data_IF_074472131364
#
_entry.id   IF_074472131364
#
_cell.length_a   1.000
_cell.length_b   1.000
_cell.length_c   1.000
_cell.angle_alpha   90.00
_cell.angle_beta   90.00
_cell.angle_gamma   90.00
#
_symmetry.space_group_name_H-M   'P 1'
#
loop_
_entity.id
_entity.type
_entity.pdbx_description
1 polymer ?
#
# COMPACT_ATOMS: atom_id res chain seq x y z
N UNK A 1 -10.78 -39.58 -0.53
CA UNK A 1 -10.77 -38.34 0.39
C UNK A 1 -10.73 -36.87 -0.57
N UNK A 2 -11.66 -37.30 -1.69
CA UNK A 2 -11.63 -35.95 -2.68
C UNK A 2 -13.49 -35.63 -2.88
N UNK A 3 -14.39 -36.12 -2.40
CA UNK A 3 -15.47 -36.18 -2.21
C UNK A 3 -16.00 -35.69 -1.22
N UNK A 4 -14.95 -35.74 0.13
CA UNK A 4 -15.66 -34.91 1.05
C UNK A 4 -15.53 -33.63 1.53
N UNK A 5 -14.85 -33.24 0.87
CA UNK A 5 -14.09 -31.83 0.61
C UNK A 5 -15.60 -30.66 -0.46
N UNK A 6 -15.84 -31.26 -1.38
CA UNK A 6 -16.66 -30.70 -2.56
C UNK A 6 -17.85 -30.82 -1.68
N UNK A 7 -18.37 -31.71 -1.00
CA UNK A 7 -19.66 -31.89 -0.07
C UNK A 7 -19.60 -30.87 1.15
N UNK A 8 -18.79 -30.47 1.97
CA UNK A 8 -18.32 -29.64 2.88
C UNK A 8 -18.10 -28.16 2.02
N UNK A 9 -17.48 -27.67 1.03
CA UNK A 9 -18.02 -26.33 0.00
C UNK A 9 -19.72 -26.54 0.18
N UNK A 10 -20.27 -27.44 -0.56
CA UNK A 10 -21.45 -26.91 -1.10
C UNK A 10 -22.58 -26.59 0.04
N UNK A 11 -22.42 -27.56 1.06
CA UNK A 11 -23.20 -27.05 2.49
C UNK A 11 -22.49 -25.77 2.94
N UNK A 12 -21.29 -25.24 3.13
CA UNK A 12 -21.16 -24.01 3.45
C UNK A 12 -22.11 -22.57 2.54
N UNK A 13 -22.08 -23.28 1.30
CA UNK A 13 -22.32 -21.65 0.65
C UNK A 13 -23.61 -21.86 0.55
N UNK A 14 -24.76 -22.83 0.96
CA UNK A 14 -25.92 -22.93 1.36
C UNK A 14 -26.36 -22.62 2.15
N UNK A 15 -25.57 -22.74 3.56
CA UNK A 15 -25.68 -21.99 5.04
C UNK A 15 -25.62 -20.67 4.55
N UNK A 16 -24.38 -20.05 4.22
CA UNK A 16 -24.47 -18.57 3.88
C UNK A 16 -25.30 -17.70 3.02
N UNK A 17 -25.92 -18.40 1.73
CA UNK A 17 -27.24 -18.12 1.34
C UNK A 17 -28.15 -18.25 2.12
N UNK A 18 -28.76 -18.81 3.13
CA UNK A 18 -29.57 -19.33 3.85
C UNK A 18 -29.61 -18.30 5.24
N UNK A 19 -28.54 -17.48 5.56
CA UNK A 19 -28.63 -16.68 6.66
C UNK A 19 -28.82 -15.37 6.14
N UNK A 20 -28.20 -15.20 4.73
CA UNK A 20 -28.45 -14.25 4.48
C UNK A 20 -29.69 -13.39 4.25
N UNK A 21 -30.45 -14.35 3.34
CA UNK A 21 -31.93 -14.43 3.32
C UNK A 21 -32.76 -14.35 4.45
N UNK A 22 -32.58 -14.96 5.79
CA UNK A 22 -32.79 -14.56 6.69
C UNK A 22 -32.87 -13.20 7.94
N UNK A 23 -31.38 -13.02 7.37
CA UNK A 23 -31.11 -11.36 7.93
C UNK A 23 -32.16 -10.41 6.72
N UNK A 24 -32.11 -10.61 5.37
CA UNK A 24 -32.83 -9.71 4.93
C UNK A 24 -34.35 -9.85 4.98
N UNK A 25 -34.89 -10.92 5.25
CA UNK A 25 -36.33 -10.83 6.30
C UNK A 25 -36.65 -10.92 7.26
N UNK A 26 -35.75 -10.55 8.12
CA UNK A 26 -35.37 -9.53 9.35
C UNK A 26 -35.50 -8.31 9.35
N UNK A 27 -34.46 -7.75 8.70
CA UNK A 27 -35.15 -6.41 8.38
C UNK A 27 -36.41 -5.54 7.63
N UNK A 28 -36.88 -6.42 7.22
CA UNK A 28 -37.98 -6.10 6.69
C UNK A 28 -39.29 -6.13 7.69
N UNK A 29 -39.45 -7.00 8.80
CA UNK A 29 -40.14 -7.20 9.78
C UNK A 29 -40.08 -6.37 11.24
N UNK A 30 -38.96 -5.46 11.36
CA UNK A 30 -38.84 -4.45 11.95
C UNK A 30 -38.96 -2.91 11.74
N UNK A 31 -39.66 -2.93 10.23
CA UNK A 31 -40.54 -1.64 9.97
C UNK A 31 -42.01 -1.74 10.16
N UNK A 32 -41.88 -0.92 11.37
CA UNK A 32 -43.33 -0.50 11.43
C UNK A 32 -43.96 0.69 10.36
N UNK A 33 -44.71 -0.31 9.89
CA UNK A 33 -45.38 0.43 8.25
C UNK A 33 -46.43 1.75 9.72
N UNK A 34 -45.71 3.04 9.01
CA UNK A 34 -46.68 4.27 9.33
C UNK A 34 -47.54 4.81 8.50
N UNK A 35 -48.81 3.92 8.24
CA UNK A 35 -49.46 4.03 7.71
C UNK A 35 -50.56 3.80 8.08
N UNK A 36 -51.31 4.64 9.71
CA UNK A 36 -52.43 4.90 10.18
C UNK A 36 -52.22 6.09 10.71
N UNK A 37 -52.05 7.06 10.42
CA UNK A 37 -52.41 8.74 11.24
C UNK A 37 -53.61 8.56 9.82
N UNK A 38 -54.94 8.50 10.92
CA UNK A 38 -55.97 8.55 10.56
C UNK A 38 -55.86 10.22 10.47
N UNK A 39 -56.78 11.32 9.18
CA UNK A 39 -56.59 12.41 9.63
C UNK A 39 -57.62 12.71 10.90
N UNK A 40 -56.52 13.49 11.35
CA UNK A 40 -57.82 13.67 12.64
C UNK A 40 -58.84 14.80 12.79
N UNK A 41 -60.18 13.65 12.08
CA UNK A 41 -61.27 14.47 12.16
C UNK A 41 -61.57 15.37 13.15
N UNK A 42 -61.40 16.57 13.00
CA UNK A 42 -62.46 17.38 13.88
C UNK A 42 -63.62 16.82 14.23
N UNK A 43 -63.78 16.46 15.46
CA UNK A 43 -65.08 16.11 15.70
C UNK A 43 -65.88 17.79 15.95
N UNK A 44 -67.04 17.89 14.65
CA UNK A 44 -68.28 18.84 14.97
C UNK A 44 -68.90 18.71 16.14
N UNK A 45 -69.23 19.51 16.84
CA UNK A 45 -70.15 19.18 18.41
C UNK A 45 -71.54 19.59 17.45
N UNK A 46 -72.47 19.11 17.56
CA UNK A 46 -74.11 19.94 17.38
C UNK A 46 -74.19 19.84 18.84
N UNK A 47 -75.10 21.22 19.17
CA UNK A 47 -76.02 21.30 20.17
C UNK A 47 -75.99 22.70 20.82
N UNK A 48 -76.42 23.74 20.08
CA UNK A 48 -77.36 24.71 20.97
C UNK A 48 -78.25 25.53 19.60
N UNK A 49 -79.31 24.87 20.71
CA UNK A 49 -80.98 25.35 19.84
C UNK A 49 -81.19 26.98 19.81
N UNK A 50 -81.54 27.52 19.29
CA UNK A 50 -82.22 29.04 19.26
C UNK A 50 -81.53 30.01 19.17
N UNK A 51 -81.65 30.48 17.68
CA UNK A 51 -82.28 31.69 17.42
C UNK A 51 -82.76 32.27 15.94
N UNK A 52 -83.54 32.88 15.02
CA UNK A 52 -84.22 33.18 13.66
C UNK A 52 -83.38 34.34 13.60
N UNK A 53 -83.01 34.41 12.35
CA UNK A 53 -82.85 35.55 11.43
C UNK A 53 -82.54 35.05 9.98
N UNK A 54 -83.04 35.64 8.86
CA UNK A 54 -82.10 35.45 7.24
C UNK A 54 -81.42 36.56 7.10
N UNK A 55 -80.12 36.94 6.60
CA UNK A 55 -79.43 37.28 5.88
C UNK A 55 -77.79 37.13 5.16
N UNK A 56 -77.61 37.05 4.04
CA UNK A 56 -76.19 37.27 3.21
C UNK A 56 -75.36 36.18 3.41
N UNK A 57 -75.04 35.26 2.29
CA UNK A 57 -73.88 34.47 2.16
C UNK A 57 -72.42 35.55 1.72
N UNK A 58 -71.82 35.51 3.41
CA UNK A 58 -70.19 35.82 2.96
C UNK A 58 -69.33 35.02 2.91
N UNK A 59 -69.35 34.85 1.48
CA UNK A 59 -67.84 34.21 1.63
C UNK A 59 -66.29 34.34 2.16
N UNK A 60 -66.37 33.50 3.03
CA UNK A 60 -64.82 34.20 3.78
C UNK A 60 -63.37 33.75 2.88
N UNK A 61 -62.39 34.36 2.33
CA UNK A 61 -61.50 34.15 1.75
C UNK A 61 -60.64 33.67 2.67
N UNK A 62 -60.32 32.72 2.78
CA UNK A 62 -59.19 31.88 4.11
C UNK A 62 -57.79 32.28 3.79
N UNK A 63 -57.33 33.31 3.83
CA UNK A 63 -55.86 33.25 3.27
C UNK A 63 -55.25 32.65 4.46
N UNK A 64 -54.76 31.54 3.90
CA UNK A 64 -54.25 30.04 4.91
C UNK A 64 -52.61 31.02 4.99
N UNK A 65 -52.07 31.56 5.58
CA UNK A 65 -50.45 31.96 6.30
C UNK A 65 -49.61 30.85 5.62
N UNK A 66 -48.51 30.57 4.55
CA UNK A 66 -48.29 30.20 4.61
C UNK A 66 -46.97 29.86 5.47
N UNK A 67 -47.41 28.75 5.96
CA UNK A 67 -46.75 27.85 7.10
C UNK A 67 -45.21 27.91 6.59
N UNK A 68 -44.34 28.26 7.07
CA UNK A 68 -43.00 28.68 7.16
C UNK A 68 -42.42 27.06 6.61
N UNK A 69 -41.77 26.77 5.54
CA UNK A 69 -41.11 24.92 4.86
C UNK A 69 -40.04 25.15 5.67
N UNK A 70 -39.89 25.00 6.83
CA UNK A 70 -38.77 24.25 7.32
C UNK A 70 -37.86 23.20 6.71
N UNK A 71 -36.13 24.36 6.04
CA UNK A 71 -35.49 22.79 5.55
C UNK A 71 -34.43 22.79 6.37
N UNK A 72 -34.88 21.57 6.37
CA UNK A 72 -33.89 20.70 7.27
C UNK A 72 -32.11 20.63 6.99
N UNK A 73 -32.27 21.30 5.99
CA UNK A 73 -31.04 21.24 5.01
C UNK A 73 -29.53 22.01 6.20
N UNK A 74 -29.99 23.26 7.04
CA UNK A 74 -29.55 23.31 7.94
C UNK A 74 -29.31 22.77 9.15
N UNK A 75 -29.87 21.81 9.96
CA UNK A 75 -29.70 20.85 10.51
C UNK A 75 -28.30 19.80 10.38
N UNK A 76 -28.60 19.41 8.89
CA UNK A 76 -27.41 18.52 8.26
C UNK A 76 -25.62 18.95 8.39
N UNK A 77 -25.99 20.41 8.56
CA UNK A 77 -24.69 21.29 8.05
C UNK A 77 -23.99 20.98 10.02
N UNK A 78 -24.02 20.42 10.46
CA UNK A 78 -23.67 20.35 12.08
C UNK A 78 -22.00 20.04 11.96
N UNK A 79 -21.55 20.97 12.44
CA UNK A 79 -19.77 20.48 12.24
C UNK A 79 -19.74 19.43 12.58
N UNK A 80 -19.09 18.78 11.91
CA UNK A 80 -18.06 17.18 12.11
C UNK A 80 -16.63 17.63 12.43
N UNK A 81 -16.27 18.48 13.44
CA UNK A 81 -14.92 19.08 13.77
C UNK A 81 -14.15 17.93 13.86
N UNK A 82 -13.26 17.71 13.44
CA UNK A 82 -12.18 16.89 13.13
C UNK A 82 -11.26 16.62 14.38
N UNK A 83 -11.92 17.07 15.24
CA UNK A 83 -10.94 17.91 16.66
C UNK A 83 -10.26 16.26 17.53
N UNK A 84 -11.51 15.09 17.43
CA UNK A 84 -11.05 14.20 18.04
C UNK A 84 -10.17 13.13 17.09
N UNK A 85 -8.64 13.28 17.37
CA UNK A 85 -8.04 12.22 16.37
C UNK A 85 -7.23 11.40 17.41
N UNK A 86 -7.51 9.97 17.41
CA UNK A 86 -6.74 9.11 18.47
C UNK A 86 -5.23 9.17 17.60
N UNK A 87 -4.19 9.16 18.90
CA UNK A 87 -3.11 9.08 18.74
C UNK A 87 -2.50 7.85 17.88
N UNK A 88 -1.84 7.85 16.32
CA UNK A 88 -1.00 7.18 15.84
C UNK A 88 -0.13 6.45 16.64
N UNK A 89 0.05 4.99 17.39
CA UNK A 89 1.18 4.60 18.01
C UNK A 89 2.44 3.89 17.02
N UNK A 90 2.97 4.90 16.94
CA UNK A 90 4.76 4.75 16.31
C UNK A 90 5.13 3.78 16.77
N UNK A 91 5.40 2.69 15.89
CA UNK A 91 6.58 1.68 16.24
C UNK A 91 8.23 2.52 16.06
N UNK A 92 9.17 3.11 17.37
CA UNK A 92 9.75 3.17 16.97
C UNK A 92 10.75 2.42 17.95
N UNK A 93 12.23 2.02 16.74
CA UNK A 93 13.01 1.03 16.68
C UNK A 93 13.35 1.38 18.25
N UNK A 94 13.68 0.38 18.89
CA UNK A 94 14.15 0.01 20.48
C UNK A 94 16.04 0.87 20.04
N UNK A 95 16.26 1.81 20.75
CA UNK A 95 17.86 2.31 20.63
C UNK A 95 18.39 1.41 21.04
N UNK A 96 19.39 0.89 20.25
CA UNK A 96 20.89 -0.22 20.42
C UNK A 96 21.15 0.12 21.49
N UNK A 97 21.24 -0.67 22.63
CA UNK A 97 22.12 -0.13 24.05
C UNK A 97 23.30 -0.33 23.88
N UNK A 98 24.06 1.17 24.22
CA UNK A 98 25.37 1.50 24.24
C UNK A 98 26.53 0.44 24.90
N UNK A 99 27.41 -0.59 24.36
CA UNK A 99 28.47 -0.92 25.40
C UNK A 99 29.18 -0.50 25.49
N UNK A 100 30.00 -0.54 26.99
CA UNK A 100 31.39 0.28 27.20
C UNK A 100 32.18 -0.65 27.14
N UNK A 101 33.62 -0.54 26.27
CA UNK A 101 34.53 -1.10 26.80
C UNK A 101 34.87 -1.19 28.08
N UNK A 102 35.35 -2.59 28.64
CA UNK A 102 35.76 -2.56 30.32
C UNK A 102 37.00 -2.09 30.52
N UNK A 103 38.01 -1.39 29.28
CA UNK A 103 39.65 -1.66 29.73
C UNK A 103 39.59 -0.17 29.25
N UNK A 104 39.09 0.48 28.86
CA UNK A 104 38.75 1.82 28.01
C UNK A 104 37.51 2.73 28.18
N UNK A 105 36.68 2.02 28.94
CA UNK A 105 35.28 3.04 29.00
C UNK A 105 34.86 3.97 28.12
N UNK A 106 35.17 3.45 26.56
CA UNK A 106 35.13 4.41 25.55
C UNK A 106 33.92 2.97 24.76
N UNK A 107 32.40 3.85 24.37
CA UNK A 107 31.84 2.71 23.53
C UNK A 107 32.04 2.08 22.42
N UNK A 108 31.45 0.80 22.46
CA UNK A 108 32.04 -0.01 21.24
C UNK A 108 31.25 0.35 20.33
N UNK A 109 31.97 0.45 19.06
CA UNK A 109 31.17 0.51 17.18
C UNK A 109 31.19 2.38 17.11
N UNK A 110 31.63 3.04 17.98
CA UNK A 110 31.37 4.56 17.82
C UNK A 110 32.70 4.94 17.30
N UNK A 111 33.95 4.35 17.19
CA UNK A 111 34.91 4.65 17.17
C UNK A 111 35.69 3.55 16.18
N UNK A 112 36.23 4.51 14.56
CA UNK A 112 36.70 3.29 13.50
C UNK A 112 37.69 2.68 14.66
N UNK A 113 37.31 1.12 14.36
CA UNK A 113 38.79 0.07 14.90
C UNK A 113 39.97 0.86 14.46
N UNK A 114 41.39 0.86 15.17
CA UNK A 114 42.50 1.17 14.88
C UNK A 114 43.03 0.35 13.83
N UNK A 115 42.50 0.89 12.89
CA UNK A 115 43.28 -0.20 11.64
C UNK A 115 44.40 1.26 10.95
N UNK A 116 44.72 0.90 9.50
CA UNK A 116 45.35 1.42 8.80
C UNK A 116 45.15 3.08 8.33
N UNK A 117 45.81 4.10 8.21
CA UNK A 117 44.98 5.45 8.60
C UNK A 117 44.20 4.88 7.15
N UNK A 118 42.94 6.61 7.15
CA UNK A 118 42.01 6.21 5.89
C UNK A 118 42.77 6.82 4.57
N UNK A 119 44.14 7.33 4.82
CA UNK A 119 45.10 7.95 3.37
C UNK A 119 45.37 7.03 3.13
N UNK A 120 45.73 5.73 3.78
CA UNK A 120 46.95 4.73 3.59
C UNK A 120 45.71 3.52 2.38
N UNK A 121 44.78 3.26 3.17
CA UNK A 121 43.84 2.66 2.42
C UNK A 121 43.62 2.74 1.20
N UNK A 122 42.97 4.48 0.77
CA UNK A 122 42.47 4.98 0.00
C UNK A 122 44.36 5.03 -1.36
N UNK A 123 45.42 4.90 -0.87
CA UNK A 123 46.76 5.06 -1.27
C UNK A 123 46.05 2.89 -2.51
N UNK A 124 46.00 2.57 -1.17
CA UNK A 124 46.40 0.75 -1.80
C UNK A 124 44.90 0.82 -2.67
N UNK A 125 43.74 1.14 -2.62
CA UNK A 125 42.51 1.24 -3.19
C UNK A 125 42.58 1.91 -4.59
N UNK A 126 43.26 2.24 -5.13
CA UNK A 126 44.11 3.29 -6.12
C UNK A 126 44.75 2.78 -7.06
N UNK A 127 45.41 1.76 -7.07
CA UNK A 127 45.71 0.92 -8.07
C UNK A 127 45.24 -0.60 -8.41
N UNK A 128 44.20 -0.43 -9.18
CA UNK A 128 43.80 -1.80 -9.96
C UNK A 128 44.63 -2.95 -10.49
N UNK A 129 44.75 -4.13 -10.57
CA UNK A 129 44.90 -4.79 -11.41
C UNK A 129 45.02 -4.67 -13.00
N UNK A 130 43.91 -3.59 -13.08
CA UNK A 130 43.66 -2.92 -14.17
C UNK A 130 44.63 -2.27 -14.57
N UNK A 131 44.82 -0.97 -13.72
CA UNK A 131 45.61 0.10 -14.41
C UNK A 131 47.12 -0.62 -14.60
N UNK A 132 47.33 -1.55 -14.57
CA UNK A 132 48.82 -1.93 -14.74
C UNK A 132 49.00 -2.49 -16.28
N UNK A 133 50.26 -1.96 -16.96
CA UNK A 133 50.14 -2.16 -18.21
C UNK A 133 50.32 -3.66 -18.58
N UNK A 134 49.32 -4.18 -19.25
CA UNK A 134 49.22 -5.75 -19.82
C UNK A 134 50.18 -6.04 -20.86
N UNK A 135 50.83 -7.30 -21.13
CA UNK A 135 51.44 -8.22 -21.40
C UNK A 135 51.78 -7.99 -23.15
N UNK A 136 50.22 -8.14 -23.30
CA UNK A 136 49.71 -7.84 -24.98
C UNK A 136 50.01 -6.02 -25.53
N UNK A 137 50.08 -5.00 -24.38
CA UNK A 137 50.15 -3.87 -24.93
C UNK A 137 51.87 -3.48 -25.16
N UNK A 138 52.87 -4.87 -24.51
CA UNK A 138 53.75 -4.16 -23.98
C UNK A 138 55.08 -4.33 -25.27
N UNK A 139 56.12 -3.73 -26.00
CA UNK A 139 56.72 -3.69 -27.36
C UNK A 139 57.53 -5.68 -27.26
N UNK A 140 57.45 -6.36 -28.00
CA UNK A 140 58.30 -7.58 -28.58
C UNK A 140 59.85 -7.63 -27.98
N UNK A 141 60.47 -7.83 -26.77
CA UNK A 141 61.94 -7.83 -26.53
C UNK A 141 63.17 -8.95 -27.77
N UNK A 142 63.45 -8.34 -28.52
CA UNK A 142 64.38 -9.11 -29.75
C UNK A 142 65.19 -10.17 -28.76
N UNK A 143 66.11 -10.08 -28.13
CA UNK A 143 66.47 -11.36 -27.69
C UNK A 143 65.81 -11.93 -26.47
N UNK A 144 64.34 -12.50 -26.31
CA UNK A 144 64.05 -13.43 -25.82
C UNK A 144 64.28 -15.19 -25.10
N UNK A 145 64.80 -15.37 -24.44
CA UNK A 145 64.53 -16.76 -24.70
C UNK A 145 63.64 -17.81 -24.56
N UNK A 146 63.70 -19.02 -25.26
CA UNK A 146 62.85 -19.60 -25.74
C UNK A 146 61.22 -19.97 -24.25
N UNK A 147 61.78 -20.18 -23.56
CA UNK A 147 61.31 -20.13 -21.89
C UNK A 147 60.28 -18.54 -21.74
N UNK A 148 61.10 -17.73 -22.39
CA UNK A 148 60.34 -16.40 -21.70
C UNK A 148 58.89 -16.29 -23.05
N UNK A 149 59.50 -17.02 -24.12
CA UNK A 149 58.51 -16.49 -25.44
C UNK A 149 57.69 -17.47 -25.10
N UNK A 150 57.56 -18.43 -24.18
CA UNK A 150 56.53 -19.26 -24.17
C UNK A 150 55.05 -18.77 -22.96
N UNK A 151 56.22 -17.88 -21.60
CA UNK A 151 55.03 -17.57 -20.63
C UNK A 151 54.95 -16.66 -21.42
N UNK A 152 55.48 -15.41 -22.04
CA UNK A 152 54.70 -13.97 -22.97
C UNK A 152 53.23 -15.27 -23.81
N UNK A 153 53.42 -16.38 -24.37
CA UNK A 153 52.28 -16.36 -25.87
C UNK A 153 51.13 -16.77 -23.95
N UNK A 154 51.30 -17.75 -23.60
CA UNK A 154 50.36 -17.87 -22.21
C UNK A 154 49.53 -17.04 -21.93
N UNK A 155 50.61 -15.81 -21.04
CA UNK A 155 49.81 -14.67 -20.44
C UNK A 155 48.98 -14.09 -21.42
N UNK A 156 49.13 -13.75 -22.73
CA UNK A 156 48.36 -13.43 -23.71
C UNK A 156 47.08 -14.22 -23.93
N UNK A 157 47.24 -15.55 -23.90
CA UNK A 157 46.10 -16.96 -23.94
C UNK A 157 45.58 -16.68 -22.62
N UNK A 158 45.88 -16.58 -21.57
CA UNK A 158 45.45 -16.33 -20.31
C UNK A 158 44.31 -14.80 -20.37
N UNK A 159 45.02 -13.96 -20.58
CA UNK A 159 44.42 -13.18 -20.80
C UNK A 159 42.99 -12.47 -21.22
N UNK A 160 42.98 -13.16 -22.72
CA UNK A 160 42.19 -13.26 -23.71
C UNK A 160 41.22 -14.68 -23.35
N UNK A 161 41.75 -15.71 -22.65
CA UNK A 161 40.46 -16.28 -22.06
C UNK A 161 39.59 -15.96 -21.10
N UNK A 162 40.61 -14.96 -20.19
CA UNK A 162 39.63 -14.20 -18.52
C UNK A 162 38.25 -13.42 -19.57
N UNK A 163 38.94 -12.81 -20.35
CA UNK A 163 38.23 -11.58 -20.96
C UNK A 163 36.67 -12.11 -21.48
N UNK A 164 37.12 -13.33 -22.05
CA UNK A 164 35.95 -14.21 -22.89
C UNK A 164 34.85 -14.58 -21.78
N UNK A 165 35.72 -15.36 -20.72
CA UNK A 165 34.76 -15.36 -19.67
C UNK A 165 33.95 -14.08 -18.83
N UNK A 166 34.36 -13.58 -19.10
CA UNK A 166 34.03 -12.25 -17.93
C UNK A 166 33.34 -11.67 -19.25
N UNK A 167 33.29 -11.57 -20.33
CA UNK A 167 32.34 -11.02 -21.45
C UNK A 167 31.00 -11.87 -21.65
N UNK A 168 31.42 -13.44 -21.42
CA UNK A 168 30.09 -14.45 -21.00
C UNK A 168 29.36 -14.25 -20.11
N UNK A 169 29.31 -14.86 -18.65
CA UNK A 169 29.33 -13.40 -17.75
C UNK A 169 28.34 -12.28 -17.32
N UNK A 170 28.76 -11.22 -18.28
CA UNK A 170 28.20 -9.72 -18.46
C UNK A 170 26.73 -10.10 -18.57
N UNK A 171 27.18 -10.68 -20.41
CA UNK A 171 26.08 -10.50 -20.85
C UNK A 171 25.47 -11.99 -20.06
N UNK A 172 25.53 -12.91 -19.52
CA UNK A 172 24.79 -13.71 -18.84
C UNK A 172 23.81 -12.93 -17.60
N UNK A 173 24.34 -12.40 -17.11
CA UNK A 173 23.91 -10.90 -15.98
C UNK A 173 22.70 -10.11 -16.52
N UNK A 174 23.39 -9.20 -17.77
CA UNK A 174 22.54 -8.72 -18.08
C UNK A 174 21.11 -9.26 -18.98
N UNK A 175 21.11 -10.86 -19.21
CA UNK A 175 20.20 -12.02 -19.23
C UNK A 175 19.28 -12.13 -18.57
N UNK A 176 19.48 -12.14 -17.66
CA UNK A 176 19.11 -12.26 -16.17
C UNK A 176 17.96 -11.15 -15.77
N UNK A 177 19.00 -9.78 -15.28
CA UNK A 177 18.15 -8.39 -15.20
C UNK A 177 17.60 -8.25 -16.02
N UNK A 178 17.59 -8.68 -16.89
CA UNK A 178 16.65 -8.02 -17.89
C UNK A 178 15.11 -8.83 -17.99
N UNK A 179 15.44 -10.37 -18.08
CA UNK A 179 14.34 -11.12 -17.56
C UNK A 179 13.73 -10.79 -16.33
N UNK A 180 14.36 -10.80 -15.33
CA UNK A 180 13.42 -9.60 -13.72
C UNK A 180 12.90 -8.88 -14.34
N UNK A 181 13.18 -8.01 -14.55
CA UNK A 181 12.87 -6.58 -15.07
C UNK A 181 11.31 -6.69 -15.78
N UNK A 182 11.30 -7.62 -16.82
CA UNK A 182 10.15 -8.06 -17.50
C UNK A 182 9.41 -8.14 -16.81
N UNK A 183 9.32 -9.44 -15.94
CA UNK A 183 8.31 -10.26 -14.67
C UNK A 183 8.05 -9.21 -14.09
N UNK A 184 8.54 -8.28 -13.26
CA UNK A 184 8.19 -7.26 -12.48
C UNK A 184 7.72 -6.08 -13.05
N UNK A 185 7.54 -5.95 -14.66
CA UNK A 185 6.83 -5.30 -15.25
C UNK A 185 5.65 -5.66 -15.77
N UNK A 186 5.65 -6.90 -15.32
CA UNK A 186 4.24 -7.67 -15.41
C UNK A 186 3.36 -7.75 -14.16
N UNK A 187 4.27 -8.18 -13.50
CA UNK A 187 3.66 -7.90 -12.34
C UNK A 187 2.57 -6.60 -12.03
N UNK A 188 3.21 -5.72 -12.21
CA UNK A 188 3.30 -3.99 -12.38
C UNK A 188 1.95 -3.76 -12.94
N UNK A 189 1.57 -4.20 -14.39
CA UNK A 189 0.12 -4.38 -15.06
C UNK A 189 -0.75 -5.04 -14.71
N UNK A 190 -1.02 -6.33 -13.65
CA UNK A 190 -1.73 -7.03 -13.21
C UNK A 190 -1.99 -6.27 -11.70
N UNK A 191 -1.63 -5.81 -11.21
CA UNK A 191 -1.62 -4.76 -10.06
C UNK A 191 -2.49 -3.48 -9.75
N UNK A 192 -2.23 -2.42 -11.13
CA UNK A 192 -2.96 -1.25 -11.53
C UNK A 192 -4.31 -1.55 -11.49
N UNK A 193 -4.68 -3.04 -11.55
CA UNK A 193 -6.58 -2.90 -12.00
C UNK A 193 -7.22 -3.28 -10.62
N UNK A 194 -6.18 -3.38 -9.29
CA UNK A 194 -6.58 -3.67 -8.29
C UNK A 194 -6.31 -2.42 -7.33
N UNK A 195 -7.96 -1.70 -6.80
CA UNK A 195 -7.80 -0.76 -6.18
C UNK A 195 -8.19 -1.47 -4.32
N UNK A 196 -6.64 -1.12 -3.78
CA UNK A 196 -6.73 -1.16 -2.25
C UNK A 196 -7.77 -0.30 -1.20
#
# INVERSE_FOLDING_TARGET
MALVSRALLVTCNLMFSLSCFHFIKCTKKSCVKLNTLEPFEDQDLPTNELDESENEEMITVVVREEKEKWDCESICSTYSNLYNHPQLIKYEPKPKQIHLSAKTGIPLNVLPKKGLTAKQLERMQMINSSDLPKVSTQPRPKNESKEDKRARKQAIKEERKERRTEKKANKLAFKLEKRRQEKELLNLKNIEGLKL
#
